data_IF_683249380332
#
_entry.id   IF_683249380332
#
_cell.length_a   1.000
_cell.length_b   1.000
_cell.length_c   1.000
_cell.angle_alpha   90.00
_cell.angle_beta   90.00
_cell.angle_gamma   90.00
#
_symmetry.space_group_name_H-M   'P 1'
#
loop_
_entity.id
_entity.type
_entity.pdbx_description
1 polymer ?
#
# COMPACT_ATOMS: atom_id res chain seq x y z
N UNK A 1 -9.00 -15.16 -12.83
CA UNK A 1 -7.68 -14.81 -11.83
C UNK A 1 -6.39 -15.52 -12.13
N UNK A 2 -5.06 -14.81 -13.12
CA UNK A 2 -4.20 -15.96 -12.60
C UNK A 2 -3.45 -15.33 -11.27
N UNK A 3 -2.66 -16.58 -10.45
CA UNK A 3 -2.16 -16.73 -9.56
C UNK A 3 -0.77 -15.57 -9.48
N UNK A 4 -1.26 -14.70 -8.05
CA UNK A 4 0.39 -14.20 -8.17
C UNK A 4 1.58 -14.97 -8.12
N UNK A 5 2.57 -14.70 -8.78
CA UNK A 5 3.81 -15.12 -8.52
C UNK A 5 4.60 -15.11 -7.42
N UNK A 6 5.44 -16.07 -6.96
CA UNK A 6 6.01 -15.86 -5.48
C UNK A 6 6.80 -14.89 -5.79
N UNK A 7 7.48 -14.14 -6.54
CA UNK A 7 7.80 -12.61 -6.26
C UNK A 7 6.96 -11.74 -6.18
N UNK A 8 5.61 -11.76 -7.26
CA UNK A 8 4.94 -10.95 -6.67
C UNK A 8 4.32 -10.91 -5.04
N UNK A 9 4.14 -11.91 -4.52
CA UNK A 9 3.84 -12.03 -2.74
C UNK A 9 4.94 -11.87 -2.32
N UNK A 10 6.27 -12.11 -2.10
CA UNK A 10 7.18 -11.62 -1.58
C UNK A 10 7.09 -9.92 -1.75
N UNK A 11 7.33 -9.55 -2.66
CA UNK A 11 7.13 -7.64 -2.93
C UNK A 11 5.72 -7.27 -2.40
N UNK A 12 4.90 -8.54 -2.32
CA UNK A 12 3.51 -7.47 -1.77
C UNK A 12 3.63 -7.49 -0.19
N UNK A 13 3.86 -8.46 0.41
CA UNK A 13 4.20 -8.60 1.78
C UNK A 13 5.26 -7.71 2.47
N UNK A 14 6.47 -7.18 1.51
CA UNK A 14 7.63 -6.51 1.87
C UNK A 14 6.82 -4.80 1.86
N UNK A 15 5.66 -4.44 0.91
CA UNK A 15 5.11 -3.64 0.92
C UNK A 15 4.18 -2.62 1.94
N UNK A 16 3.38 -4.41 2.67
CA UNK A 16 2.41 -4.61 3.41
C UNK A 16 3.51 -4.13 4.80
N UNK A 17 4.28 -4.57 5.23
CA UNK A 17 5.69 -4.27 6.07
C UNK A 17 5.67 -3.23 6.06
N UNK A 18 6.23 -2.54 5.46
CA UNK A 18 6.56 -0.98 5.32
C UNK A 18 5.60 -0.28 5.73
N UNK A 19 4.11 -0.51 5.11
CA UNK A 19 3.03 0.64 5.81
C UNK A 19 2.58 0.21 6.78
N UNK A 20 2.69 -0.73 7.24
CA UNK A 20 2.61 -1.34 8.97
C UNK A 20 3.68 -0.83 9.87
N UNK A 21 4.98 -0.80 9.57
CA UNK A 21 5.92 0.17 10.67
C UNK A 21 5.73 1.75 10.28
N UNK A 22 5.57 2.47 9.15
CA UNK A 22 3.99 3.38 9.57
C UNK A 22 3.39 3.87 10.15
N UNK A 23 2.23 2.78 10.08
CA UNK A 23 1.23 2.49 10.94
C UNK A 23 1.32 2.28 12.56
N UNK A 24 2.35 1.37 13.11
CA UNK A 24 2.69 1.73 13.98
C UNK A 24 3.52 2.98 14.79
N UNK A 25 3.93 2.96 14.04
CA UNK A 25 4.78 5.10 14.51
C UNK A 25 3.76 5.85 14.60
N UNK A 26 3.12 5.76 13.91
CA UNK A 26 1.30 6.48 13.96
C UNK A 26 1.02 6.47 15.41
N UNK A 27 0.78 4.91 15.50
CA UNK A 27 -0.12 4.97 16.88
C UNK A 27 0.82 5.44 17.80
N UNK A 28 2.10 4.67 17.70
CA UNK A 28 3.15 5.34 19.15
C UNK A 28 3.25 7.14 18.98
N UNK A 29 3.12 7.59 18.08
CA UNK A 29 3.21 8.90 18.33
C UNK A 29 1.96 9.66 18.52
N UNK A 30 0.36 9.47 18.05
CA UNK A 30 -0.84 9.66 18.66
C UNK A 30 -1.62 8.84 19.27
N UNK A 31 -0.97 8.00 20.26
CA UNK A 31 -1.97 7.12 20.89
C UNK A 31 -3.25 6.24 20.55
N UNK A 32 -3.70 6.16 18.71
CA UNK A 32 -4.56 6.06 18.34
C UNK A 32 -4.54 5.65 17.10
N UNK A 33 -5.04 4.98 16.41
CA UNK A 33 -4.78 4.41 14.55
C UNK A 33 -5.76 5.12 14.07
N UNK A 34 -6.38 6.24 14.41
CA UNK A 34 -7.63 6.88 14.03
C UNK A 34 -6.98 7.99 13.14
N UNK A 35 -7.00 8.34 11.68
CA UNK A 35 -6.62 9.33 10.87
C UNK A 35 -5.43 8.99 10.05
N UNK A 36 -4.68 7.98 10.51
CA UNK A 36 -3.39 7.02 10.01
C UNK A 36 -3.96 7.36 8.43
N UNK A 37 -2.93 7.12 7.56
CA UNK A 37 -2.86 7.59 6.19
C UNK A 37 -2.03 7.12 5.32
N UNK A 38 -2.18 5.75 4.70
CA UNK A 38 -0.80 4.71 4.16
C UNK A 38 -0.79 5.78 3.30
N UNK A 39 0.27 5.79 2.83
CA UNK A 39 1.27 6.46 1.52
C UNK A 39 1.40 7.83 0.89
N UNK A 40 0.43 8.52 2.22
CA UNK A 40 0.58 9.87 1.80
C UNK A 40 1.52 10.76 2.71
N UNK A 41 2.45 11.21 2.07
CA UNK A 41 3.49 12.17 2.58
C UNK A 41 3.44 12.39 3.87
N UNK A 42 4.44 12.69 4.87
CA UNK A 42 4.18 13.16 5.73
C UNK A 42 2.91 13.07 6.64
N UNK A 43 2.24 12.37 6.50
CA UNK A 43 0.93 11.44 7.68
C UNK A 43 0.82 10.16 7.54
N UNK A 44 1.72 9.42 6.57
CA UNK A 44 2.12 8.03 6.69
C UNK A 44 3.74 7.93 7.60
N UNK A 45 4.38 8.49 8.23
CA UNK A 45 5.42 8.20 8.99
C UNK A 45 6.49 7.26 8.97
N UNK A 46 6.38 7.18 7.48
CA UNK A 46 7.46 7.08 6.48
C UNK A 46 9.39 7.77 6.58
N UNK A 47 9.84 6.66 6.41
CA UNK A 47 11.27 7.53 6.35
C UNK A 47 11.32 7.89 4.56
N UNK A 48 11.72 8.70 4.50
CA UNK A 48 12.13 9.15 2.60
C UNK A 48 12.74 7.71 1.84
N UNK A 49 13.47 6.82 2.57
CA UNK A 49 14.10 5.43 1.92
C UNK A 49 12.67 4.04 1.63
N UNK A 50 11.72 4.20 3.15
CA UNK A 50 11.28 3.23 2.98
C UNK A 50 9.93 3.65 2.00
N UNK A 51 9.35 5.29 2.08
CA UNK A 51 9.15 5.83 0.97
C UNK A 51 9.09 5.81 -0.79
N UNK A 52 10.71 5.42 -0.72
CA UNK A 52 10.65 5.28 -1.88
C UNK A 52 10.62 3.58 -2.63
N UNK A 53 11.10 3.20 -1.75
CA UNK A 53 11.10 1.35 -1.45
C UNK A 53 9.99 0.61 -1.76
N UNK A 54 9.12 1.37 -1.00
CA UNK A 54 7.23 1.35 -1.32
C UNK A 54 6.66 1.79 -2.75
N UNK A 55 7.53 2.75 -3.32
CA UNK A 55 7.17 3.49 -4.23
C UNK A 55 7.48 2.40 -5.43
N UNK A 56 8.57 1.76 -5.20
CA UNK A 56 9.82 1.28 -6.17
C UNK A 56 8.85 -0.40 -6.31
N UNK A 57 8.42 -0.50 -4.71
CA UNK A 57 7.44 -2.13 -5.19
C UNK A 57 6.22 -2.47 -5.51
N UNK A 58 5.40 -0.75 -5.60
CA UNK A 58 4.02 -0.81 -6.11
C UNK A 58 4.70 -0.85 -7.69
N UNK A 59 5.16 0.36 -8.25
CA UNK A 59 5.40 0.40 -9.37
C UNK A 59 5.75 -1.17 -10.01
N UNK A 60 6.70 -2.53 -9.54
CA UNK A 60 6.76 -3.89 -9.71
C UNK A 60 5.42 -4.55 -9.67
N UNK A 61 4.91 -4.40 -9.07
CA UNK A 61 3.24 -5.11 -8.62
C UNK A 61 2.23 -4.80 -9.61
N UNK A 62 2.47 -3.20 -10.19
CA UNK A 62 1.82 -3.02 -11.40
C UNK A 62 2.15 -3.01 -12.62
N UNK A 63 3.01 -2.94 -12.72
CA UNK A 63 3.72 -2.73 -14.44
C UNK A 63 3.84 -3.88 -15.04
N UNK A 64 3.52 -5.10 -13.93
CA UNK A 64 3.61 -6.65 -14.55
C UNK A 64 1.92 -6.29 -15.32
N UNK A 65 1.10 -5.89 -15.01
CA UNK A 65 0.05 -5.80 -15.48
C UNK A 65 -0.27 -5.15 -17.33
N UNK A 66 0.74 -4.39 -17.82
CA UNK A 66 0.61 -3.73 -18.80
C UNK A 66 0.81 -4.53 -19.86
N UNK A 67 0.92 -6.30 -19.65
CA UNK A 67 1.68 -7.08 -20.66
C UNK A 67 -0.21 -7.50 -20.71
N UNK A 68 -1.02 -7.86 -20.40
CA UNK A 68 -2.47 -8.11 -20.44
C UNK A 68 -3.37 -6.54 -20.59
N UNK A 69 -3.61 -6.24 -21.90
CA UNK A 69 -4.06 -5.35 -22.41
C UNK A 69 -6.04 -5.27 -21.93
N UNK A 70 -6.02 -4.77 -20.54
CA UNK A 70 -7.12 -3.74 -20.55
C UNK A 70 -6.56 -3.24 -19.09
N UNK A 71 -7.16 -1.86 -19.20
CA UNK A 71 -6.56 -0.54 -17.80
C UNK A 71 -7.70 -0.61 -17.51
N UNK A 72 -7.37 -0.68 -15.86
CA UNK A 72 -8.81 0.34 -14.98
C UNK A 72 -7.65 -0.07 -14.23
N UNK A 73 -7.00 1.83 -13.57
CA UNK A 73 -6.32 1.68 -12.32
C UNK A 73 -7.65 1.90 -11.55
N UNK A 74 -7.73 0.87 -10.73
CA UNK A 74 -8.60 0.88 -9.64
C UNK A 74 -8.54 1.29 -8.57
N UNK A 75 -8.60 2.77 -7.97
CA UNK A 75 -8.21 3.00 -6.62
C UNK A 75 -8.40 1.91 -5.73
N UNK A 76 -7.18 1.94 -4.82
CA UNK A 76 -7.11 1.18 -3.82
C UNK A 76 -7.92 1.89 -2.33
N UNK A 77 -8.89 2.83 -2.64
CA UNK A 77 -9.57 3.32 -1.53
C UNK A 77 -10.69 4.00 -1.75
N UNK A 78 -11.37 2.91 -1.60
CA UNK A 78 -12.87 2.39 -1.67
C UNK A 78 -13.37 1.28 -1.50
N UNK A 79 -13.17 0.46 -0.72
CA UNK A 79 -13.58 -0.40 0.67
C UNK A 79 -13.85 0.03 1.72
N UNK A 80 -14.14 1.12 2.30
CA UNK A 80 -14.64 1.70 3.32
C UNK A 80 -16.09 2.80 2.96
N UNK A 81 -17.37 2.63 3.59
CA UNK A 81 -18.31 3.57 3.06
C UNK A 81 -18.89 2.86 1.98
N UNK A 82 -20.14 2.07 2.00
CA UNK A 82 -21.27 1.90 2.92
C UNK A 82 -21.74 0.65 3.21
N UNK A 83 -21.68 0.32 5.07
CA UNK A 83 -22.43 -0.37 5.47
C UNK A 83 -23.76 0.23 5.50
N UNK A 84 -24.76 -0.32 5.28
CA UNK A 84 -26.12 -0.10 6.04
C UNK A 84 -27.43 0.68 4.81
N UNK A 85 -28.30 0.18 3.57
CA UNK A 85 -29.61 0.26 3.68
C UNK A 85 -30.54 -1.00 3.37
#
# INVERSE_FOLDING_TARGET
MREPSELQKQQYERFTEILNTGKQRYIEAKGTHKGYRAGLKGQDYLTDEERQEALSLVRQLFQVREKSGNLTATPLLKEEIEADS
#
